data_IF_970716519332
#
_entry.id   IF_970716519332
#
_cell.length_a   1.000
_cell.length_b   1.000
_cell.length_c   1.000
_cell.angle_alpha   90.00
_cell.angle_beta   90.00
_cell.angle_gamma   90.00
#
_symmetry.space_group_name_H-M   'P 1'
#
loop_
_entity.id
_entity.type
_entity.pdbx_description
1 polymer ?
#
# COMPACT_ATOMS: atom_id res chain seq x y z
N UNK A 1 77.36 -63.78 7.05
CA UNK A 1 76.28 -64.27 5.88
C UNK A 1 75.25 -63.44 5.44
N UNK A 2 75.62 -62.87 4.53
CA UNK A 2 75.06 -61.66 3.90
C UNK A 2 73.49 -61.92 3.28
N UNK A 3 71.98 -61.88 3.83
CA UNK A 3 71.30 -62.11 3.16
C UNK A 3 70.76 -61.54 1.98
N UNK A 4 71.03 -62.06 0.29
CA UNK A 4 70.61 -61.31 -0.94
C UNK A 4 69.25 -60.91 -0.57
N UNK A 5 68.88 -59.30 -1.44
CA UNK A 5 67.51 -58.88 -0.99
C UNK A 5 67.44 -59.00 -2.79
N UNK A 6 65.63 -59.38 -2.80
CA UNK A 6 65.03 -60.14 -3.99
C UNK A 6 64.96 -58.81 -5.14
N UNK A 7 65.64 -58.93 -5.99
CA UNK A 7 65.85 -58.67 -7.38
C UNK A 7 64.63 -57.31 -7.77
N UNK A 8 63.95 -56.44 -7.63
CA UNK A 8 62.34 -55.98 -8.23
C UNK A 8 62.34 -56.79 -9.72
N UNK A 9 61.39 -57.28 -10.19
CA UNK A 9 60.68 -57.75 -10.99
C UNK A 9 60.24 -56.50 -12.16
N UNK A 10 60.68 -56.95 -12.99
CA UNK A 10 60.17 -55.50 -14.40
C UNK A 10 59.08 -55.53 -14.82
N UNK A 11 58.55 -54.88 -14.64
CA UNK A 11 57.07 -54.27 -14.95
C UNK A 11 56.80 -54.61 -16.62
N UNK A 12 56.45 -55.68 -16.95
CA UNK A 12 55.56 -56.00 -18.26
C UNK A 12 55.29 -54.96 -18.78
N UNK A 13 55.34 -54.16 -19.95
CA UNK A 13 54.59 -53.46 -20.81
C UNK A 13 53.64 -53.24 -21.41
N UNK A 14 52.17 -53.05 -20.36
CA UNK A 14 50.64 -52.94 -20.81
C UNK A 14 50.63 -52.86 -22.12
N UNK A 15 49.99 -53.42 -22.48
CA UNK A 15 49.47 -53.84 -24.22
C UNK A 15 49.03 -52.18 -24.90
N UNK A 16 49.27 -52.47 -25.62
CA UNK A 16 49.31 -50.40 -26.26
C UNK A 16 47.39 -50.17 -26.38
N UNK A 17 46.97 -51.85 -26.87
CA UNK A 17 45.32 -51.35 -26.84
C UNK A 17 44.29 -51.20 -25.32
N UNK A 18 44.95 -51.66 -24.19
CA UNK A 18 44.20 -51.40 -22.97
C UNK A 18 44.38 -50.05 -22.58
N UNK A 19 45.67 -49.36 -23.29
CA UNK A 19 45.78 -48.03 -22.79
C UNK A 19 44.74 -47.36 -23.71
N UNK A 20 44.93 -47.71 -24.99
CA UNK A 20 43.68 -46.81 -25.35
C UNK A 20 42.48 -47.02 -25.63
N UNK A 21 42.22 -48.18 -25.46
CA UNK A 21 40.67 -48.10 -24.38
C UNK A 21 40.76 -47.58 -23.16
N UNK A 22 41.10 -47.18 -22.41
CA UNK A 22 41.77 -46.50 -20.90
C UNK A 22 41.71 -45.11 -21.66
N UNK A 23 42.34 -44.64 -22.33
CA UNK A 23 42.19 -43.17 -22.72
C UNK A 23 40.92 -42.87 -23.36
N UNK A 24 40.55 -43.37 -24.53
CA UNK A 24 39.01 -43.01 -24.94
C UNK A 24 37.64 -43.72 -23.44
N UNK A 25 37.64 -43.99 -22.26
CA UNK A 25 37.15 -44.01 -21.56
C UNK A 25 37.23 -42.75 -21.05
N UNK A 26 38.20 -42.71 -20.49
CA UNK A 26 38.41 -41.57 -19.82
C UNK A 26 37.82 -39.83 -20.60
N UNK A 27 38.05 -40.29 -21.87
CA UNK A 27 37.95 -38.98 -22.64
C UNK A 27 35.95 -38.36 -22.53
N UNK A 28 35.90 -39.48 -22.61
CA UNK A 28 34.11 -40.38 -22.59
C UNK A 28 33.79 -39.44 -21.41
N UNK A 29 34.53 -39.98 -19.96
CA UNK A 29 33.95 -39.51 -19.14
C UNK A 29 34.36 -37.87 -19.04
N UNK A 30 35.30 -37.27 -18.94
CA UNK A 30 35.90 -35.66 -19.04
C UNK A 30 34.62 -35.21 -19.56
N UNK A 31 34.42 -35.27 -21.42
CA UNK A 31 33.44 -35.24 -21.97
C UNK A 31 31.98 -34.85 -21.29
N UNK A 32 31.39 -36.06 -20.45
CA UNK A 32 30.14 -35.64 -20.32
C UNK A 32 30.08 -34.69 -19.01
N UNK A 33 31.53 -35.20 -18.44
CA UNK A 33 31.56 -33.92 -16.82
C UNK A 33 31.45 -32.69 -17.39
N UNK A 34 32.14 -32.50 -18.89
CA UNK A 34 32.38 -31.26 -19.00
C UNK A 34 31.07 -30.55 -19.77
N UNK A 35 29.71 -31.35 -20.31
CA UNK A 35 28.83 -31.35 -20.35
C UNK A 35 27.87 -31.01 -19.30
N UNK A 36 27.73 -32.21 -18.25
CA UNK A 36 26.73 -31.73 -17.00
C UNK A 36 27.31 -30.34 -16.49
N UNK A 37 28.59 -29.86 -16.23
CA UNK A 37 29.30 -28.21 -15.68
C UNK A 37 28.99 -27.75 -16.71
N UNK A 38 28.61 -27.51 -17.96
CA UNK A 38 28.48 -26.22 -18.74
C UNK A 38 26.71 -25.93 -18.62
N UNK A 39 25.67 -27.70 -18.42
CA UNK A 39 24.71 -27.24 -18.58
C UNK A 39 24.31 -26.72 -16.76
N UNK A 40 25.02 -26.86 -15.73
CA UNK A 40 24.62 -26.20 -14.38
C UNK A 40 25.25 -25.03 -14.26
N UNK A 41 26.40 -24.45 -15.02
CA UNK A 41 26.40 -22.81 -15.48
C UNK A 41 25.45 -22.15 -16.22
N UNK A 42 25.04 -23.36 -17.02
CA UNK A 42 23.86 -22.28 -17.96
C UNK A 42 22.68 -22.39 -16.69
N UNK A 43 22.62 -22.93 -16.26
CA UNK A 43 20.52 -23.13 -15.19
C UNK A 43 21.01 -22.26 -14.36
N UNK A 44 22.26 -22.06 -13.95
CA UNK A 44 22.41 -21.45 -12.98
C UNK A 44 22.21 -19.93 -13.08
N UNK A 45 23.06 -19.52 -14.28
CA UNK A 45 22.77 -18.07 -14.82
C UNK A 45 21.50 -17.65 -15.48
N UNK A 46 20.78 -18.19 -15.79
CA UNK A 46 19.48 -18.52 -16.13
C UNK A 46 18.44 -18.16 -14.54
N UNK A 47 18.69 -19.01 -13.27
CA UNK A 47 18.50 -18.88 -12.29
C UNK A 47 18.28 -17.55 -11.41
N UNK A 48 19.81 -16.84 -11.66
CA UNK A 48 20.08 -15.75 -11.36
C UNK A 48 19.54 -14.50 -12.02
N UNK A 49 19.04 -14.27 -13.24
CA UNK A 49 18.65 -13.59 -14.32
C UNK A 49 16.98 -13.53 -14.03
N UNK A 50 16.51 -14.58 -13.59
CA UNK A 50 15.29 -15.05 -12.99
C UNK A 50 15.23 -14.14 -12.10
N UNK A 51 16.12 -14.13 -10.76
CA UNK A 51 15.96 -13.19 -9.67
C UNK A 51 16.36 -12.13 -10.06
N UNK A 52 16.73 -11.96 -10.56
CA UNK A 52 17.31 -9.92 -10.91
C UNK A 52 15.82 -9.57 -11.59
N UNK A 53 14.93 -10.38 -12.08
CA UNK A 53 14.15 -9.88 -12.65
C UNK A 53 13.02 -9.47 -12.21
N UNK A 54 13.05 -10.79 -11.72
CA UNK A 54 11.68 -11.07 -10.62
C UNK A 54 11.68 -9.61 -9.42
N UNK A 55 12.91 -9.57 -9.01
CA UNK A 55 13.71 -8.61 -7.65
C UNK A 55 12.76 -7.01 -8.65
N UNK A 56 13.65 -7.02 -9.48
CA UNK A 56 13.56 -5.76 -10.81
C UNK A 56 11.50 -5.15 -11.20
N UNK A 57 11.08 -6.34 -11.43
CA UNK A 57 9.78 -6.46 -11.58
C UNK A 57 8.93 -5.47 -10.41
N UNK A 58 9.38 -7.02 -8.77
CA UNK A 58 8.50 -6.01 -7.33
C UNK A 58 8.98 -4.34 -7.03
N UNK A 59 10.70 -4.30 -7.50
CA UNK A 59 10.84 -2.65 -7.26
C UNK A 59 9.69 -1.88 -8.66
N UNK A 60 9.59 -2.36 -9.10
CA UNK A 60 8.86 -1.25 -10.31
C UNK A 60 7.58 -1.27 -9.66
N UNK A 61 7.30 -2.23 -9.31
CA UNK A 61 5.64 -2.50 -8.66
C UNK A 61 5.58 -1.73 -7.47
N UNK A 62 6.21 -1.42 -6.70
CA UNK A 62 6.27 -1.07 -5.08
C UNK A 62 6.77 0.44 -5.33
N UNK A 63 7.51 0.98 -6.03
CA UNK A 63 7.88 2.44 -6.48
C UNK A 63 6.71 3.17 -6.70
N UNK A 64 5.62 2.89 -7.57
CA UNK A 64 4.41 3.79 -7.57
C UNK A 64 3.62 4.19 -6.51
N UNK A 65 3.67 2.88 -5.59
CA UNK A 65 2.55 2.80 -4.41
C UNK A 65 3.28 3.77 -3.60
N UNK A 66 4.68 4.09 -3.12
CA UNK A 66 5.02 4.95 -2.44
C UNK A 66 4.60 6.24 -3.03
N UNK A 67 5.04 6.66 -3.94
CA UNK A 67 4.82 8.24 -5.13
C UNK A 67 3.23 8.52 -4.85
N UNK A 68 2.40 7.32 -4.93
CA UNK A 68 0.78 7.84 -4.76
C UNK A 68 0.76 8.20 -3.47
N UNK A 69 1.20 7.32 -2.27
CA UNK A 69 0.98 7.29 -0.79
C UNK A 69 1.65 8.80 -0.49
N UNK A 70 2.58 9.15 -1.29
CA UNK A 70 2.97 10.82 -0.89
C UNK A 70 2.35 11.82 -1.54
N UNK A 71 1.98 11.77 -2.41
CA UNK A 71 0.95 12.32 -3.16
C UNK A 71 -0.22 12.66 -2.38
N UNK A 72 -1.07 11.86 -2.23
CA UNK A 72 -1.99 11.69 -1.45
C UNK A 72 -1.81 12.31 0.12
N UNK A 73 -0.54 12.67 0.65
CA UNK A 73 -0.58 13.16 1.83
C UNK A 73 -0.56 14.33 1.83
N UNK A 74 0.16 14.83 0.35
CA UNK A 74 0.67 16.25 -0.17
C UNK A 74 -0.69 16.77 -0.26
N UNK A 75 -1.59 16.40 -0.94
CA UNK A 75 -3.03 16.22 -1.41
C UNK A 75 -3.44 16.63 -0.53
N UNK A 76 -4.00 15.56 0.57
CA UNK A 76 -4.54 16.41 2.29
C UNK A 76 -3.57 17.49 2.93
N UNK A 77 -2.75 17.99 2.99
CA UNK A 77 -2.03 18.69 3.67
C UNK A 77 -2.19 20.15 3.10
N UNK A 78 -2.37 20.37 1.65
CA UNK A 78 -3.24 21.44 0.51
C UNK A 78 -4.07 21.92 0.74
N UNK A 79 -5.08 20.68 1.32
CA UNK A 79 -6.64 21.12 1.01
C UNK A 79 -7.30 21.42 2.87
N UNK A 80 -6.52 20.80 3.54
CA UNK A 80 -6.23 21.19 5.30
C UNK A 80 -5.91 22.34 4.84
N UNK A 81 -4.59 22.99 4.32
CA UNK A 81 -4.69 24.60 4.46
C UNK A 81 -5.50 25.41 3.62
N UNK A 82 -6.33 24.65 2.86
CA UNK A 82 -7.00 25.48 2.12
C UNK A 82 -8.54 25.72 2.77
N UNK A 83 -8.72 24.75 3.36
CA UNK A 83 -10.08 24.77 3.99
C UNK A 83 -9.97 25.51 5.51
N UNK A 84 -8.27 25.73 6.25
CA UNK A 84 -8.36 26.46 7.20
C UNK A 84 -8.68 27.80 6.81
N UNK A 85 -7.77 28.44 5.88
CA UNK A 85 -8.06 29.92 5.10
C UNK A 85 -9.00 29.89 4.45
N UNK A 86 -9.99 29.30 4.19
CA UNK A 86 -11.30 29.83 3.68
C UNK A 86 -12.17 29.63 4.94
N UNK A 87 -11.98 29.05 5.89
CA UNK A 87 -12.74 29.26 7.50
C UNK A 87 -12.19 30.51 8.01
N UNK A 88 -10.78 31.18 8.24
CA UNK A 88 -10.28 32.06 8.57
C UNK A 88 -10.99 33.48 7.86
N UNK A 89 -11.15 33.40 6.32
CA UNK A 89 -11.60 34.58 5.91
C UNK A 89 -12.97 34.72 5.71
N UNK A 90 -14.08 33.67 6.31
CA UNK A 90 -15.02 33.56 6.37
C UNK A 90 -15.32 33.65 7.96
N UNK A 91 -15.22 33.53 8.70
CA UNK A 91 -14.88 34.29 9.97
C UNK A 91 -14.55 36.02 10.02
N UNK A 92 -13.34 36.57 9.16
CA UNK A 92 -13.67 37.70 9.10
C UNK A 92 -14.80 38.23 8.26
N UNK A 93 -15.40 37.89 7.45
CA UNK A 93 -16.40 38.08 6.80
C UNK A 93 -17.92 38.34 7.85
N UNK A 94 -18.16 36.69 9.01
CA UNK A 94 -18.73 37.16 9.73
C UNK A 94 -18.62 38.42 10.27
N UNK A 95 -17.15 38.80 11.00
CA UNK A 95 -16.75 39.79 11.93
C UNK A 95 -17.11 41.24 11.37
N UNK A 96 -17.19 41.47 10.07
CA UNK A 96 -17.21 42.69 8.87
C UNK A 96 -18.65 42.94 8.38
N UNK A 97 -19.45 41.79 8.97
CA UNK A 97 -20.77 41.87 8.08
C UNK A 97 -21.81 42.37 9.91
N UNK A 98 -21.28 42.03 10.68
CA UNK A 98 -21.85 42.50 12.26
C UNK A 98 -20.87 43.52 12.98
N UNK A 99 -19.89 43.94 12.62
CA UNK A 99 -19.34 45.69 12.64
C UNK A 99 -20.56 46.68 11.67
N UNK A 100 -20.56 46.29 10.81
CA UNK A 100 -21.81 46.85 9.97
C UNK A 100 -22.94 47.11 10.76
N UNK A 101 -23.57 45.90 10.48
CA UNK A 101 -25.00 46.16 11.66
C UNK A 101 -24.91 46.60 12.65
N UNK A 102 -23.59 46.94 13.34
CA UNK A 102 -23.37 47.34 14.72
C UNK A 102 -23.52 49.22 14.56
N UNK A 103 -22.87 49.35 13.19
CA UNK A 103 -22.90 50.87 13.19
C UNK A 103 -24.69 51.53 12.74
N UNK A 104 -25.75 50.53 13.02
CA UNK A 104 -26.97 50.17 12.44
C UNK A 104 -27.83 50.44 11.47
N UNK A 105 -27.20 49.73 10.40
CA UNK A 105 -27.37 49.68 9.20
C UNK A 105 -28.50 48.38 9.35
N UNK A 106 -29.42 48.41 8.55
CA UNK A 106 -30.39 47.24 8.52
C UNK A 106 -29.97 45.97 7.82
N UNK A 107 -30.49 44.44 8.17
CA UNK A 107 -30.19 43.39 7.23
C UNK A 107 -30.02 43.92 5.64
N UNK A 108 -30.89 44.54 4.98
CA UNK A 108 -31.39 44.89 3.84
C UNK A 108 -30.10 45.48 3.34
N UNK A 109 -29.95 46.55 3.92
CA UNK A 109 -28.87 47.58 3.72
C UNK A 109 -27.21 46.59 3.58
N UNK A 110 -27.21 45.91 4.92
CA UNK A 110 -25.89 44.97 4.94
C UNK A 110 -25.81 44.39 3.97
N UNK A 111 -27.06 43.39 3.33
CA UNK A 111 -26.87 43.14 1.73
C UNK A 111 -27.00 43.95 0.78
N UNK A 112 -27.17 44.71 0.60
CA UNK A 112 -27.12 45.96 -0.60
C UNK A 112 -25.54 46.24 -0.55
N UNK A 113 -24.79 46.70 0.84
CA UNK A 113 -23.29 46.78 0.94
C UNK A 113 -22.63 45.76 0.30
N UNK A 114 -22.43 44.83 0.98
CA UNK A 114 -22.11 43.51 0.37
C UNK A 114 -22.45 42.97 -0.40
N UNK A 115 -23.34 43.85 -1.78
CA UNK A 115 -23.42 43.15 -3.21
C UNK A 115 -23.99 40.99 -3.12
N UNK A 116 -24.64 41.03 -1.71
CA UNK A 116 -25.29 39.71 -1.25
C UNK A 116 -26.85 39.75 -1.37
N UNK A 117 -27.19 38.37 -1.08
CA UNK A 117 -28.52 38.37 -1.01
C UNK A 117 -28.81 38.88 0.77
N UNK A 118 -30.03 39.13 1.03
CA UNK A 118 -30.71 39.43 2.14
C UNK A 118 -30.88 38.41 3.52
N UNK A 119 -30.83 37.35 2.49
CA UNK A 119 -30.60 35.50 3.49
C UNK A 119 -29.88 35.28 3.88
N UNK A 120 -28.08 35.83 3.21
CA UNK A 120 -26.95 35.63 3.41
C UNK A 120 -26.23 36.69 4.74
N UNK A 121 -26.83 37.63 3.82
CA UNK A 121 -26.73 39.16 5.55
C UNK A 121 -27.13 38.64 6.55
N UNK A 122 -28.22 38.52 6.86
CA UNK A 122 -29.02 37.62 8.10
C UNK A 122 -28.00 36.49 8.24
N UNK A 123 -27.73 35.49 7.37
CA UNK A 123 -26.70 34.38 8.25
C UNK A 123 -25.40 34.97 8.80
N UNK A 124 -25.03 35.93 8.42
CA UNK A 124 -23.62 36.27 9.08
C UNK A 124 -23.50 36.47 9.95
N UNK A 125 -24.56 37.61 10.27
CA UNK A 125 -24.91 38.28 11.42
C UNK A 125 -25.40 37.32 12.79
N UNK A 126 -26.38 36.59 12.53
CA UNK A 126 -26.77 34.85 13.24
C UNK A 126 -25.48 34.78 13.52
N UNK A 127 -24.49 34.27 12.66
CA UNK A 127 -23.19 33.45 12.79
C UNK A 127 -22.50 34.79 13.59
N UNK A 128 -22.51 35.72 13.68
CA UNK A 128 -21.31 36.51 14.72
C UNK A 128 -22.17 36.50 16.07
N UNK A 129 -23.36 36.65 16.30
CA UNK A 129 -23.90 36.26 17.49
C UNK A 129 -23.68 35.27 17.88
N UNK A 130 -23.91 33.90 17.36
CA UNK A 130 -23.66 32.77 17.87
C UNK A 130 -21.90 32.27 18.11
N UNK A 131 -20.90 32.91 17.57
CA UNK A 131 -19.56 33.08 18.06
C UNK A 131 -19.26 33.69 19.54
N UNK A 132 -20.13 34.82 19.21
CA UNK A 132 -20.38 35.80 20.48
C UNK A 132 -21.03 34.84 21.70
N UNK A 133 -21.69 34.48 22.03
CA UNK A 133 -22.44 33.83 22.55
C UNK A 133 -21.72 32.58 23.25
N UNK A 134 -21.27 31.64 22.64
CA UNK A 134 -20.42 30.46 22.88
C UNK A 134 -19.22 30.86 23.65
N UNK A 135 -18.46 32.55 23.46
CA UNK A 135 -17.18 32.81 24.59
C UNK A 135 -18.04 33.10 25.87
N UNK A 136 -19.45 32.68 26.12
CA UNK A 136 -19.88 33.43 27.24
C UNK A 136 -20.88 32.39 28.10
N UNK A 137 -20.68 31.27 27.52
CA UNK A 137 -21.31 30.10 28.52
C UNK A 137 -20.51 28.66 28.59
N UNK A 138 -19.42 29.14 29.44
CA UNK A 138 -18.90 27.50 30.33
C UNK A 138 -19.80 27.71 31.32
N UNK A 139 -20.49 27.23 31.65
CA UNK A 139 -21.65 26.81 32.61
C UNK A 139 -22.19 26.00 32.63
N UNK A 140 -21.76 24.52 33.55
CA UNK A 140 -22.27 23.61 33.74
C UNK A 140 -24.29 23.65 33.18
N UNK A 141 -23.92 22.49 32.73
CA UNK A 141 -25.26 21.83 32.45
C UNK A 141 -24.78 20.22 32.25
N UNK A 142 -25.12 19.55 33.47
CA UNK A 142 -24.97 17.89 33.40
C UNK A 142 -26.22 17.48 32.07
N UNK A 143 -25.25 16.11 31.80
CA UNK A 143 -26.22 15.17 31.00
C UNK A 143 -26.62 14.31 31.98
N UNK A 144 -27.97 14.46 31.64
CA UNK A 144 -29.27 13.79 31.72
C UNK A 144 -29.63 12.55 31.18
N UNK A 145 -29.71 11.32 31.68
CA UNK A 145 -29.50 9.54 31.22
C UNK A 145 -30.29 9.83 30.09
N UNK A 146 -28.88 8.43 29.60
CA UNK A 146 -29.09 7.75 27.97
C UNK A 146 -30.60 6.68 28.38
N UNK A 147 -31.39 6.87 26.90
CA UNK A 147 -32.45 6.20 26.55
C UNK A 147 -31.64 4.49 26.70
N UNK A 148 -32.76 3.66 27.34
CA UNK A 148 -32.38 2.05 27.42
C UNK A 148 -32.87 2.09 25.73
N UNK A 149 -31.86 0.84 25.41
CA UNK A 149 -31.92 -0.13 24.29
C UNK A 149 -33.44 -0.95 23.95
N UNK A 150 -33.77 -1.00 22.74
CA UNK A 150 -34.58 -1.63 22.55
C UNK A 150 -34.14 -2.71 22.11
N UNK A 151 -34.71 -4.01 22.23
CA UNK A 151 -34.58 -6.08 21.61
C UNK A 151 -34.57 -6.08 20.10
N UNK A 152 -33.87 -6.88 20.07
CA UNK A 152 -33.90 -7.49 18.42
C UNK A 152 -35.00 -8.16 17.67
N UNK A 153 -36.15 -7.89 16.69
CA UNK A 153 -36.91 -8.81 16.60
C UNK A 153 -36.05 -10.05 15.81
N UNK A 154 -36.71 -11.02 16.18
CA UNK A 154 -37.87 -11.76 15.95
C UNK A 154 -37.33 -12.47 14.10
N UNK A 155 -36.49 -14.15 14.04
CA UNK A 155 -36.59 -14.37 13.03
C UNK A 155 -37.67 -14.43 11.90
N UNK A 156 -37.65 -14.47 11.25
CA UNK A 156 -38.30 -14.40 9.62
C UNK A 156 -37.90 -15.13 9.01
N UNK A 157 -38.32 -16.68 8.82
CA UNK A 157 -38.03 -17.35 7.84
C UNK A 157 -38.88 -16.83 6.77
N UNK A 158 -37.71 -17.14 5.48
CA UNK A 158 -37.98 -17.41 3.88
C UNK A 158 -37.23 -17.31 3.42
N UNK A 159 -36.79 -18.89 3.22
CA UNK A 159 -35.75 -18.27 1.98
C UNK A 159 -36.55 -20.18 1.30
N UNK A 160 -37.23 -19.56 0.49
CA UNK A 160 -37.79 -20.88 -0.68
C UNK A 160 -36.52 -20.34 -2.16
N UNK A 161 -36.53 -21.50 -2.66
CA UNK A 161 -36.03 -22.08 -3.89
C UNK A 161 -34.57 -22.13 -4.16
N UNK A 162 -33.89 -22.67 -4.26
CA UNK A 162 -33.17 -23.50 -5.88
C UNK A 162 -32.11 -24.31 -5.55
N UNK A 163 -32.11 -25.68 -5.72
CA UNK A 163 -31.78 -26.70 -6.91
C UNK A 163 -30.13 -27.08 -6.74
N UNK A 164 -29.97 -28.46 -5.95
CA UNK A 164 -28.51 -28.71 -5.82
C UNK A 164 -28.29 -29.79 -7.62
N UNK A 165 -27.58 -29.36 -8.49
CA UNK A 165 -26.80 -29.76 -9.67
C UNK A 165 -25.58 -29.95 -9.06
N UNK A 166 -25.38 -31.52 -8.74
CA UNK A 166 -24.24 -32.37 -8.70
C UNK A 166 -24.24 -33.43 -9.69
N UNK A 167 -23.44 -33.37 -10.75
CA UNK A 167 -23.30 -34.37 -11.75
C UNK A 167 -21.58 -34.21 -11.41
N UNK A 168 -20.70 -35.25 -11.45
CA UNK A 168 -20.14 -36.07 -11.92
C UNK A 168 -18.29 -35.40 -11.92
N UNK A 169 -17.40 -36.10 -11.44
CA UNK A 169 -16.72 -36.71 -11.80
C UNK A 169 -15.38 -37.40 -11.04
N UNK A 170 -15.69 -39.07 -10.87
CA UNK A 170 -14.18 -39.86 -11.04
C UNK A 170 -13.64 -40.06 -12.21
#
# INVERSE_FOLDING_TARGET
MPTSRPKRSARTPRRPEVRARLERSRERVRARRQLARQREQLIAAAVKQYIAAWDAITDCESAPDREIEDLRAQIARVQQRAAEQIAAHRAQQVLAAAAIRDQGQTDDDVAELLEISAKQARQLIIAARADTDSGSSSAANPPAPAPLAPKPPTATESASTAGPSQNFRE
#
